data_IF_434914302653
#
_entry.id   IF_434914302653
#
_cell.length_a   1.000
_cell.length_b   1.000
_cell.length_c   1.000
_cell.angle_alpha   90.00
_cell.angle_beta   90.00
_cell.angle_gamma   90.00
#
_symmetry.space_group_name_H-M   'P 1'
#
loop_
_entity.id
_entity.type
_entity.pdbx_description
1 polymer ?
#
# COMPACT_ATOMS: atom_id res chain seq x y z
N UNK A 1 40.21 -27.62 -0.68
CA UNK A 1 39.01 -27.98 0.46
C UNK A 1 37.80 -25.95 0.80
N UNK A 2 37.37 -26.19 0.24
CA UNK A 2 36.55 -25.18 0.13
C UNK A 2 35.84 -24.52 1.65
N UNK A 3 36.68 -23.70 2.35
CA UNK A 3 36.32 -22.75 3.37
C UNK A 3 35.00 -22.16 2.06
N UNK A 4 34.22 -21.35 2.43
CA UNK A 4 33.19 -20.36 1.79
C UNK A 4 32.29 -21.19 1.30
N UNK A 5 31.50 -22.07 1.49
CA UNK A 5 30.12 -22.49 2.34
C UNK A 5 29.97 -21.16 3.05
N UNK A 6 29.68 -19.76 2.98
CA UNK A 6 30.21 -19.29 4.05
C UNK A 6 28.70 -19.46 4.96
N UNK A 7 29.09 -19.39 5.87
CA UNK A 7 27.30 -20.15 7.32
C UNK A 7 26.63 -19.03 6.74
N UNK A 8 25.74 -19.02 6.21
CA UNK A 8 24.71 -17.70 6.05
C UNK A 8 23.98 -17.07 7.21
N UNK A 9 24.11 -16.15 7.88
CA UNK A 9 23.63 -15.76 9.14
C UNK A 9 21.95 -15.00 8.84
N UNK A 10 21.41 -15.35 9.32
CA UNK A 10 20.21 -15.62 9.38
C UNK A 10 19.14 -14.56 10.29
N UNK A 11 18.05 -14.36 9.61
CA UNK A 11 17.12 -13.51 10.71
C UNK A 11 15.66 -13.86 10.06
N UNK A 12 15.05 -13.23 11.16
CA UNK A 12 13.80 -13.77 10.64
C UNK A 12 12.57 -12.66 11.47
N UNK A 13 11.83 -11.91 10.55
CA UNK A 13 11.26 -10.72 11.51
C UNK A 13 9.34 -10.98 11.10
N UNK A 14 8.92 -10.99 12.45
CA UNK A 14 7.27 -11.32 12.14
C UNK A 14 6.43 -10.21 12.69
N UNK A 15 5.44 -9.64 11.82
CA UNK A 15 4.35 -8.63 12.51
C UNK A 15 3.41 -9.20 12.15
N UNK A 16 2.26 -8.30 12.66
CA UNK A 16 0.77 -8.63 12.89
C UNK A 16 0.35 -7.44 12.30
N UNK A 17 -0.83 -8.00 11.32
CA UNK A 17 -1.55 -6.86 10.55
C UNK A 17 -3.46 -6.88 10.97
N UNK A 18 -3.03 -7.69 12.24
CA UNK A 18 -5.01 -7.56 12.12
C UNK A 18 -6.00 -8.81 11.28
N UNK A 19 -6.13 -8.60 10.21
CA UNK A 19 -6.29 -9.53 9.05
C UNK A 19 -5.75 -10.38 8.40
N UNK A 20 -6.02 -10.99 7.49
CA UNK A 20 -5.26 -11.69 6.30
C UNK A 20 -5.11 -10.59 4.93
N UNK A 21 -6.48 -9.73 4.77
CA UNK A 21 -6.04 -8.68 3.88
C UNK A 21 -5.09 -8.02 3.87
N UNK A 22 -5.24 -7.23 5.00
CA UNK A 22 -4.36 -6.23 5.50
C UNK A 22 -2.83 -6.36 5.33
N UNK A 23 -2.70 -7.87 6.11
CA UNK A 23 -0.85 -8.68 5.61
C UNK A 23 -0.67 -8.61 4.63
N UNK A 24 -1.45 -9.59 3.49
CA UNK A 24 -0.97 -8.90 2.09
C UNK A 24 -0.87 -7.79 1.61
N UNK A 25 -2.17 -6.31 1.57
CA UNK A 25 -1.38 -5.13 1.50
C UNK A 25 0.05 -4.73 2.06
N UNK A 26 0.69 -5.23 3.02
CA UNK A 26 1.52 -4.76 3.94
C UNK A 26 2.65 -5.82 2.97
N UNK A 27 2.50 -6.87 2.24
CA UNK A 27 2.93 -7.87 1.90
C UNK A 27 3.62 -7.15 0.66
N UNK A 28 2.59 -6.97 0.01
CA UNK A 28 2.65 -6.52 -1.41
C UNK A 28 3.25 -4.77 -1.70
N UNK A 29 3.02 -4.22 -0.62
CA UNK A 29 4.16 -2.87 -0.59
C UNK A 29 5.40 -2.99 0.01
N UNK A 30 5.81 -4.14 0.39
CA UNK A 30 7.06 -4.50 0.73
C UNK A 30 7.86 -4.91 -0.54
N UNK A 31 7.06 -5.68 -1.57
CA UNK A 31 7.42 -6.53 -2.78
C UNK A 31 8.41 -5.98 -3.26
N UNK A 32 8.32 -4.25 -3.52
CA UNK A 32 9.77 -3.72 -4.66
C UNK A 32 11.07 -3.85 -4.18
N UNK A 33 11.41 -4.00 -2.39
CA UNK A 33 12.19 -3.76 -1.63
C UNK A 33 13.42 -4.95 -1.84
N UNK A 34 12.38 -6.21 -1.61
CA UNK A 34 12.93 -7.48 -1.35
C UNK A 34 13.86 -7.44 -2.27
N UNK A 35 15.02 -7.82 -2.22
CA UNK A 35 16.28 -8.34 -2.46
C UNK A 35 16.18 -9.82 -2.53
N UNK A 36 17.19 -10.28 -3.50
CA UNK A 36 17.19 -11.90 -3.53
C UNK A 36 17.81 -12.66 -2.07
N UNK A 37 17.92 -11.51 -1.78
CA UNK A 37 18.59 -12.56 0.03
C UNK A 37 17.21 -12.42 0.81
N UNK A 38 16.13 -11.63 0.56
CA UNK A 38 15.21 -11.64 1.51
C UNK A 38 14.04 -12.58 0.68
N UNK A 39 12.96 -13.02 1.35
CA UNK A 39 11.60 -13.96 1.19
C UNK A 39 11.05 -13.22 2.49
N UNK A 40 9.51 -12.51 1.85
CA UNK A 40 8.92 -12.12 2.19
C UNK A 40 7.71 -13.28 1.92
N UNK A 41 6.68 -13.31 3.23
CA UNK A 41 5.39 -14.09 2.95
C UNK A 41 4.35 -13.91 3.68
N UNK A 42 3.00 -13.97 3.59
CA UNK A 42 1.88 -13.91 4.56
C UNK A 42 1.71 -15.19 5.48
N UNK A 43 1.15 -15.38 6.20
CA UNK A 43 0.97 -16.45 6.81
C UNK A 43 -0.82 -16.06 8.19
N UNK A 44 -1.36 -15.81 7.57
CA UNK A 44 -2.89 -15.33 8.12
C UNK A 44 -2.57 -14.07 8.16
N UNK A 45 -2.91 -13.29 9.16
CA UNK A 45 -3.05 -12.01 9.92
C UNK A 45 -0.97 -11.45 9.89
N UNK A 46 -0.40 -12.07 9.69
CA UNK A 46 1.21 -11.75 9.78
C UNK A 46 1.92 -11.87 8.38
N UNK A 47 2.94 -10.46 8.46
CA UNK A 47 3.95 -11.16 7.58
C UNK A 47 5.42 -11.44 8.29
N UNK A 48 5.51 -12.52 7.40
CA UNK A 48 7.31 -13.22 8.23
C UNK A 48 8.09 -12.96 7.02
N UNK A 49 9.08 -12.09 6.86
CA UNK A 49 10.48 -12.35 6.17
C UNK A 49 11.60 -12.71 6.75
N UNK A 50 12.24 -13.61 6.14
CA UNK A 50 13.93 -13.96 6.23
C UNK A 50 14.74 -13.47 5.46
N UNK A 51 15.43 -12.81 5.99
CA UNK A 51 16.92 -12.38 5.77
C UNK A 51 18.00 -13.03 5.47
N UNK A 52 18.66 -13.21 4.83
CA UNK A 52 20.32 -13.80 4.79
C UNK A 52 21.04 -13.06 4.33
N UNK A 53 22.30 -13.05 5.09
CA UNK A 53 23.95 -12.48 5.12
C UNK A 53 25.22 -13.17 5.22
N UNK A 54 26.39 -12.96 4.44
CA UNK A 54 27.79 -13.19 4.81
C UNK A 54 27.82 -13.41 6.12
N UNK A 55 27.57 -12.23 7.18
CA UNK A 55 28.09 -11.22 8.20
C UNK A 55 27.44 -10.58 9.26
N UNK A 56 26.90 -10.74 10.23
CA UNK A 56 26.28 -10.36 11.39
C UNK A 56 26.12 -9.27 11.49
N UNK A 57 26.85 -8.06 10.85
CA UNK A 57 27.09 -6.54 10.55
C UNK A 57 26.00 -6.47 9.56
N UNK A 58 26.39 -7.13 8.18
CA UNK A 58 25.25 -6.98 7.23
C UNK A 58 24.34 -7.34 7.42
N UNK A 59 23.54 -8.36 7.94
CA UNK A 59 22.35 -8.88 8.61
C UNK A 59 21.80 -8.29 9.62
N UNK A 60 22.43 -6.95 10.72
CA UNK A 60 21.95 -6.32 11.55
C UNK A 60 21.29 -4.86 10.44
N UNK A 61 22.18 -4.70 9.54
CA UNK A 61 21.98 -3.19 8.34
C UNK A 61 20.68 -3.23 7.95
N UNK A 62 20.76 -5.00 7.28
CA UNK A 62 19.30 -5.06 6.54
C UNK A 62 17.99 -5.39 7.25
N UNK A 63 18.33 -5.70 8.60
CA UNK A 63 17.28 -5.93 9.32
C UNK A 63 16.58 -4.41 10.34
N UNK A 64 17.76 -3.60 10.10
CA UNK A 64 17.30 -2.05 10.63
C UNK A 64 16.43 -1.64 9.16
N UNK A 65 16.91 -1.50 8.00
CA UNK A 65 16.51 -0.93 7.17
C UNK A 65 14.94 -1.96 6.85
N UNK A 66 15.32 -3.17 7.10
CA UNK A 66 13.77 -3.76 6.83
C UNK A 66 12.52 -2.90 8.03
N UNK A 67 12.76 -3.15 9.21
CA UNK A 67 12.07 -2.43 9.89
C UNK A 67 11.48 -1.47 9.40
N UNK A 68 11.98 -0.27 9.20
CA UNK A 68 12.07 0.79 8.66
C UNK A 68 10.82 1.03 7.87
N UNK A 69 11.05 0.27 6.28
CA UNK A 69 10.45 -0.32 5.07
C UNK A 69 9.40 -1.21 5.50
N UNK A 70 9.45 -1.92 6.63
CA UNK A 70 7.65 -2.34 7.03
C UNK A 70 7.08 -1.46 7.65
N UNK A 71 7.69 -0.10 8.89
CA UNK A 71 6.92 0.78 9.37
C UNK A 71 6.22 1.39 8.40
N UNK A 72 6.80 1.79 7.30
CA UNK A 72 5.91 2.53 5.75
C UNK A 72 5.12 1.80 5.26
N UNK A 73 5.24 0.77 5.06
CA UNK A 73 4.18 -0.09 4.01
C UNK A 73 3.12 0.00 5.02
N UNK A 74 3.14 -0.38 6.49
CA UNK A 74 1.84 -0.48 7.36
C UNK A 74 1.24 0.65 7.52
N UNK A 75 1.93 1.83 7.48
CA UNK A 75 0.98 3.15 7.40
C UNK A 75 0.43 3.59 6.25
N UNK A 76 1.04 2.84 4.94
CA UNK A 76 0.26 2.69 3.44
C UNK A 76 -0.75 1.72 3.55
N UNK A 77 -1.05 0.85 3.96
CA UNK A 77 -2.22 -0.10 3.95
C UNK A 77 -2.98 0.22 4.53
N UNK A 78 -2.77 1.10 6.06
CA UNK A 78 -4.22 1.91 6.55
C UNK A 78 -4.89 2.88 5.68
N UNK A 79 -3.94 3.96 5.15
CA UNK A 79 -4.26 4.71 5.00
C UNK A 79 -5.29 4.67 3.84
N UNK A 80 -4.72 3.76 2.59
CA UNK A 80 -5.54 3.44 1.12
C UNK A 80 -7.48 2.65 2.13
N UNK A 81 -7.47 2.67 3.14
CA UNK A 81 -8.95 1.93 3.78
C UNK A 81 -10.07 2.66 4.31
N UNK A 82 -9.32 4.15 4.70
CA UNK A 82 -10.36 4.93 5.45
C UNK A 82 -10.93 6.18 3.90
N UNK A 83 -10.41 6.28 2.79
CA UNK A 83 -10.99 6.86 1.69
C UNK A 83 -12.07 6.02 1.43
N UNK A 84 -12.61 4.77 1.49
CA UNK A 84 -13.32 4.04 1.07
C UNK A 84 -15.17 4.29 1.40
N UNK A 85 -14.94 5.02 2.72
CA UNK A 85 -16.34 5.66 3.09
C UNK A 85 -16.47 7.26 2.54
N UNK A 86 -16.40 7.34 1.60
CA UNK A 86 -16.91 8.35 1.06
C UNK A 86 -17.91 7.91 0.01
N UNK A 87 -19.02 8.08 0.95
CA UNK A 87 -20.70 7.77 0.76
C UNK A 87 -20.67 8.17 -0.83
N UNK A 88 -21.07 7.62 -1.85
CA UNK A 88 -21.90 8.09 -2.55
C UNK A 88 -22.91 9.06 -2.62
N UNK A 89 -23.00 10.00 -1.76
CA UNK A 89 -24.57 11.01 -1.36
C UNK A 89 -24.57 11.62 -2.97
N UNK A 90 -24.96 11.01 -3.80
CA UNK A 90 -26.06 11.17 -4.97
C UNK A 90 -25.94 12.42 -5.42
N UNK A 91 -24.68 13.21 -6.58
CA UNK A 91 -25.19 14.50 -6.97
C UNK A 91 -26.86 13.78 -7.94
N UNK A 92 -27.63 14.94 -6.99
CA UNK A 92 -28.73 14.99 -7.64
C UNK A 92 -28.23 16.05 -9.06
N UNK A 93 -27.99 15.60 -9.79
CA UNK A 93 -27.97 16.25 -11.45
C UNK A 93 -29.12 16.68 -11.95
N UNK A 94 -29.11 18.09 -10.49
CA UNK A 94 -30.47 18.90 -11.20
C UNK A 94 -29.63 20.07 -12.26
N UNK A 95 -29.84 19.25 -13.50
CA UNK A 95 -29.49 20.25 -14.57
C UNK A 95 -30.85 21.14 -14.70
N UNK A 96 -31.03 22.37 -13.81
CA UNK A 96 -32.24 23.26 -13.99
C UNK A 96 -31.17 24.05 -15.27
N UNK A 97 -31.08 23.42 -16.46
CA UNK A 97 -30.99 24.28 -17.90
C UNK A 97 -32.39 24.83 -18.06
N UNK A 98 -32.63 26.08 -18.05
CA UNK A 98 -33.66 26.68 -18.59
C UNK A 98 -33.23 28.62 -18.13
N UNK A 99 -32.75 29.04 -19.04
CA UNK A 99 -33.52 30.90 -18.93
C UNK A 99 -32.87 31.20 -20.41
N UNK A 100 -33.35 30.88 -21.09
CA UNK A 100 -32.64 31.93 -22.64
C UNK A 100 -34.26 32.07 -23.50
N UNK A 101 -34.86 32.80 -22.87
CA UNK A 101 -35.54 33.10 -23.66
C UNK A 101 -35.72 34.92 -24.56
N UNK A 102 -34.97 35.02 -25.36
CA UNK A 102 -34.64 36.24 -26.03
C UNK A 102 -35.65 36.13 -27.02
N UNK A 103 -36.47 36.78 -26.65
CA UNK A 103 -37.38 37.00 -28.08
C UNK A 103 -38.45 38.89 -27.48
N UNK A 104 -38.04 40.02 -28.45
CA UNK A 104 -38.28 41.19 -28.25
C UNK A 104 -38.30 41.04 -29.78
N UNK A 105 -39.33 40.52 -30.15
CA UNK A 105 -39.61 40.70 -31.67
C UNK A 105 -41.44 41.47 -31.56
N UNK A 106 -40.89 42.52 -32.09
CA UNK A 106 -41.68 43.68 -32.84
C UNK A 106 -42.95 43.30 -33.56
N UNK A 107 -43.98 43.08 -33.43
CA UNK A 107 -45.18 43.49 -34.04
C UNK A 107 -46.46 44.17 -33.52
N UNK A 108 -46.80 45.57 -34.03
CA UNK A 108 -48.30 45.92 -33.69
C UNK A 108 -48.90 45.22 -34.69
N UNK A 109 -50.30 44.89 -34.93
CA UNK A 109 -51.53 45.62 -34.85
C UNK A 109 -53.11 45.14 -34.50
N UNK A 110 -54.00 46.54 -33.96
CA UNK A 110 -55.14 46.31 -34.77
C UNK A 110 -55.38 47.89 -34.31
#
# INVERSE_FOLDING_TARGET
MTDEEAATRRATVTTTHGDAAAAERVAAALDPDNTAEMATRTDGDRVVTTARRDSTGGLRSTVDDYVVNATVADRLATDDGDDADTDGSDIDDDTQSDSSDTDTSDTTPT
#
